data_IF_059019641612
#
_entry.id   IF_059019641612
#
_cell.length_a   1.000
_cell.length_b   1.000
_cell.length_c   1.000
_cell.angle_alpha   90.00
_cell.angle_beta   90.00
_cell.angle_gamma   90.00
#
_symmetry.space_group_name_H-M   'P 1'
#
loop_
_entity.id
_entity.type
_entity.pdbx_description
1 polymer ?
#
# COMPACT_ATOMS: atom_id res chain seq x y z
N UNK A 1 7.39 -32.43 -5.35
CA UNK A 1 6.51 -32.78 -6.44
C UNK A 1 6.81 -33.02 -7.98
N UNK A 2 6.23 -33.32 -9.12
CA UNK A 2 6.85 -34.03 -10.10
C UNK A 2 6.70 -32.91 -11.07
N UNK A 3 5.47 -32.27 -10.58
CA UNK A 3 5.15 -30.93 -11.95
C UNK A 3 5.30 -29.72 -11.95
N UNK A 4 5.46 -29.39 -10.88
CA UNK A 4 5.24 -28.34 -9.82
C UNK A 4 7.29 -27.25 -9.89
N UNK A 5 6.78 -26.36 -10.11
CA UNK A 5 9.14 -25.84 -10.04
C UNK A 5 9.38 -26.13 -8.88
N UNK A 6 10.54 -26.76 -8.31
CA UNK A 6 11.02 -26.56 -7.17
C UNK A 6 11.31 -24.80 -6.73
N UNK A 7 10.38 -25.03 -5.39
CA UNK A 7 10.73 -23.20 -4.94
C UNK A 7 11.03 -23.53 -3.60
N UNK A 8 12.09 -23.31 -3.11
CA UNK A 8 12.13 -24.17 -1.47
C UNK A 8 11.10 -23.10 -0.33
N UNK A 9 11.03 -22.45 -1.08
CA UNK A 9 9.99 -21.66 -0.14
C UNK A 9 8.37 -22.32 -0.31
N UNK A 10 7.93 -23.35 -0.99
CA UNK A 10 6.69 -23.74 -1.20
C UNK A 10 6.20 -24.30 -0.14
N UNK A 11 5.89 -23.87 0.78
CA UNK A 11 4.97 -24.08 2.04
C UNK A 11 3.74 -24.19 1.67
N UNK A 12 2.91 -24.75 1.93
CA UNK A 12 0.83 -24.40 1.77
C UNK A 12 1.20 -22.80 2.01
N UNK A 13 0.99 -22.05 0.99
CA UNK A 13 0.15 -20.81 1.15
C UNK A 13 -0.66 -21.13 2.04
N UNK A 14 -1.10 -20.36 3.22
CA UNK A 14 -2.41 -20.26 4.07
C UNK A 14 -2.63 -18.48 4.27
N UNK A 15 -3.66 -18.00 2.88
CA UNK A 15 -4.22 -16.56 3.90
C UNK A 15 -4.62 -16.63 5.21
N UNK A 16 -3.83 -16.62 6.10
CA UNK A 16 -4.92 -15.87 7.11
C UNK A 16 -5.75 -15.43 6.72
N UNK A 17 -5.24 -13.94 6.48
CA UNK A 17 -6.04 -12.96 6.30
C UNK A 17 -7.65 -12.99 5.98
N UNK A 18 -7.82 -13.67 4.94
CA UNK A 18 -9.01 -14.02 3.87
C UNK A 18 -9.70 -14.60 5.06
N UNK A 19 -8.93 -16.12 5.81
CA UNK A 19 -9.60 -17.02 6.60
C UNK A 19 -10.57 -15.88 7.53
N UNK A 20 -9.57 -15.37 8.69
CA UNK A 20 -10.66 -14.63 9.50
C UNK A 20 -11.74 -13.20 8.99
N UNK A 21 -11.64 -12.60 7.73
CA UNK A 21 -12.46 -12.36 7.02
C UNK A 21 -13.66 -12.90 6.71
N UNK A 22 -13.52 -14.18 6.56
CA UNK A 22 -14.19 -14.92 5.86
C UNK A 22 -15.28 -15.40 7.30
N UNK A 23 -14.59 -15.63 7.98
CA UNK A 23 -14.93 -15.57 9.72
C UNK A 23 -16.03 -14.96 10.86
N UNK A 24 -14.86 -13.41 10.04
CA UNK A 24 -15.68 -12.25 10.28
C UNK A 24 -17.43 -12.16 9.84
N UNK A 25 -17.29 -12.22 8.46
CA UNK A 25 -18.62 -12.11 7.40
C UNK A 25 -19.59 -13.14 7.91
N UNK A 26 -19.50 -14.75 8.21
CA UNK A 26 -19.98 -15.49 8.81
C UNK A 26 -20.45 -15.42 10.59
N UNK A 27 -20.40 -14.52 11.07
CA UNK A 27 -20.84 -14.41 12.12
C UNK A 27 -21.56 -12.77 12.47
N UNK A 28 -22.90 -13.19 12.89
CA UNK A 28 -23.59 -11.52 12.57
C UNK A 28 -23.39 -10.64 14.10
N UNK A 29 -22.59 -11.01 14.76
CA UNK A 29 -22.00 -10.20 16.25
C UNK A 29 -20.80 -9.85 15.83
N UNK A 30 -20.31 -9.78 14.71
CA UNK A 30 -19.07 -9.84 14.51
C UNK A 30 -18.55 -8.17 14.35
N UNK A 31 -17.59 -7.47 15.44
CA UNK A 31 -17.07 -6.25 14.91
C UNK A 31 -15.56 -6.60 13.97
N UNK A 32 -16.00 -6.42 12.98
CA UNK A 32 -15.24 -6.35 11.64
C UNK A 32 -14.11 -5.97 11.95
N UNK A 33 -13.12 -5.92 12.32
CA UNK A 33 -12.17 -4.56 12.35
C UNK A 33 -10.41 -5.58 10.97
N UNK A 34 -10.84 -6.39 10.28
CA UNK A 34 -9.71 -6.92 9.85
C UNK A 34 -9.65 -5.93 7.87
N UNK A 35 -11.03 -5.72 7.47
CA UNK A 35 -10.60 -5.43 6.66
C UNK A 35 -10.09 -4.01 5.97
N UNK A 36 -9.41 -3.80 4.71
CA UNK A 36 -8.36 -2.90 3.88
C UNK A 36 -9.21 -2.23 3.14
N UNK A 37 -10.56 -1.77 3.15
CA UNK A 37 -11.32 -1.33 2.46
C UNK A 37 -12.62 0.14 3.44
N UNK A 38 -12.38 1.08 3.37
CA UNK A 38 -13.21 1.80 3.65
C UNK A 38 -14.69 1.57 3.64
N UNK A 39 -15.38 1.77 4.76
CA UNK A 39 -17.43 1.48 5.31
C UNK A 39 -17.71 2.67 5.47
N UNK A 40 -18.60 3.25 4.96
CA UNK A 40 -19.48 4.29 5.55
C UNK A 40 -20.13 3.89 6.96
N UNK A 41 -20.70 5.03 7.47
CA UNK A 41 -21.56 4.51 8.89
C UNK A 41 -22.46 3.84 9.12
N UNK A 42 -23.25 3.30 7.90
CA UNK A 42 -24.11 2.34 7.24
C UNK A 42 -23.94 1.01 7.12
N UNK A 43 -22.54 0.96 7.74
CA UNK A 43 -21.55 -0.35 7.64
C UNK A 43 -21.38 -1.11 6.12
N UNK A 44 -21.81 -0.33 4.92
CA UNK A 44 -21.85 -0.63 3.71
C UNK A 44 -20.81 0.03 2.97
N UNK A 45 -19.91 -0.50 2.37
CA UNK A 45 -18.54 -0.23 1.68
C UNK A 45 -19.11 0.88 0.88
N UNK A 46 -17.67 2.13 1.49
CA UNK A 46 -17.85 3.87 0.63
C UNK A 46 -17.38 3.28 -0.89
N UNK A 47 -18.14 4.48 -1.24
CA UNK A 47 -18.12 4.08 -2.99
C UNK A 47 -17.80 5.65 -3.31
N UNK A 48 -17.12 6.43 -3.97
CA UNK A 48 -17.27 7.44 -4.26
C UNK A 48 -18.15 7.91 -4.98
N UNK A 49 -19.69 8.50 -5.26
CA UNK A 49 -20.78 8.46 -6.08
C UNK A 49 -20.07 9.09 -7.61
N UNK A 50 -18.89 9.65 -7.52
CA UNK A 50 -18.95 10.45 -8.83
C UNK A 50 -18.35 9.16 -9.80
N UNK A 51 -17.33 8.59 -9.12
CA UNK A 51 -16.71 7.23 -10.04
C UNK A 51 -17.19 6.33 -10.55
N UNK A 52 -18.70 6.00 -9.40
CA UNK A 52 -19.27 5.05 -10.12
C UNK A 52 -20.43 5.47 -10.70
N UNK A 53 -21.13 6.73 -10.68
CA UNK A 53 -22.04 7.87 -11.82
C UNK A 53 -21.21 7.69 -13.36
N UNK A 54 -19.77 8.02 -13.24
CA UNK A 54 -19.06 8.27 -14.56
C UNK A 54 -19.02 6.27 -14.84
N UNK A 55 -18.58 5.65 -14.17
CA UNK A 55 -18.60 4.11 -14.95
C UNK A 55 -19.79 3.44 -15.44
N UNK A 56 -20.99 4.22 -14.96
CA UNK A 56 -22.42 3.77 -15.17
C UNK A 56 -22.42 4.07 -16.95
N UNK A 57 -21.71 5.22 -17.44
CA UNK A 57 -21.39 5.93 -18.82
C UNK A 57 -20.34 4.97 -19.59
N UNK A 58 -19.84 3.97 -19.47
CA UNK A 58 -18.96 2.97 -20.22
C UNK A 58 -19.72 2.25 -20.62
N UNK A 59 -19.98 2.23 -22.05
CA UNK A 59 -20.59 1.09 -23.16
C UNK A 59 -19.98 -0.05 -23.02
N UNK A 60 -20.72 -1.00 -23.27
CA UNK A 60 -20.01 -2.39 -23.45
C UNK A 60 -19.30 -3.06 -24.28
N UNK A 61 -19.09 -1.71 -25.35
CA UNK A 61 -18.42 -2.15 -26.35
C UNK A 61 -16.97 -1.30 -25.95
N UNK A 62 -16.80 -0.66 -24.73
CA UNK A 62 -15.69 -0.13 -24.06
C UNK A 62 -15.25 -1.10 -23.03
N UNK A 63 -16.25 -1.45 -21.97
CA UNK A 63 -16.13 -2.95 -21.74
C UNK A 63 -15.11 -3.50 -22.29
N UNK A 64 -15.83 -4.46 -23.28
CA UNK A 64 -15.32 -5.54 -23.75
C UNK A 64 -13.55 -5.54 -24.33
N UNK A 65 -13.33 -4.22 -25.05
CA UNK A 65 -12.40 -3.97 -25.61
C UNK A 65 -10.83 -4.39 -24.90
N UNK A 66 -10.02 -4.24 -25.46
CA UNK A 66 -8.62 -4.39 -24.88
C UNK A 66 -7.84 -3.23 -24.29
N UNK A 67 -7.07 -2.67 -23.41
CA UNK A 67 -6.34 -1.98 -23.35
C UNK A 67 -5.35 -1.61 -24.66
N UNK A 68 -4.90 -0.55 -24.92
CA UNK A 68 -3.96 -0.34 -26.03
C UNK A 68 -2.72 -1.07 -26.21
N UNK A 69 -2.40 -0.90 -24.83
CA UNK A 69 -0.62 -1.54 -24.54
C UNK A 69 -0.81 -2.51 -23.68
N UNK A 70 -0.15 -3.25 -23.15
CA UNK A 70 0.26 -4.11 -22.29
C UNK A 70 0.55 -2.82 -21.35
N UNK A 71 1.20 -1.35 -21.67
CA UNK A 71 1.77 -0.80 -20.18
C UNK A 71 0.26 -0.36 -20.14
N UNK A 72 -1.06 -0.08 -20.67
CA UNK A 72 -2.21 0.27 -20.58
C UNK A 72 -2.51 1.70 -21.70
N UNK A 73 -3.81 2.59 -21.31
CA UNK A 73 -3.89 3.68 -22.33
C UNK A 73 -3.27 4.85 -22.08
N UNK A 74 -2.70 5.54 -22.63
CA UNK A 74 -1.72 6.65 -22.66
C UNK A 74 -2.57 7.67 -21.56
N UNK A 75 -3.78 8.25 -22.24
CA UNK A 75 -4.32 8.87 -21.30
C UNK A 75 -4.92 8.43 -20.10
N UNK A 76 -4.77 7.67 -19.22
CA UNK A 76 -4.95 7.60 -18.32
C UNK A 76 -3.71 7.48 -17.97
N UNK A 77 -2.73 6.94 -18.34
CA UNK A 77 -1.21 6.69 -18.22
C UNK A 77 -0.62 8.56 -17.33
N UNK A 78 -0.75 9.30 -18.13
CA UNK A 78 -0.51 10.69 -18.33
C UNK A 78 -1.29 10.96 -16.86
N UNK A 79 -2.43 11.34 -16.63
CA UNK A 79 -3.61 11.62 -16.18
C UNK A 79 -3.51 11.09 -14.84
N UNK A 80 -2.54 9.58 -13.93
CA UNK A 80 -2.44 9.44 -13.02
C UNK A 80 -1.67 9.53 -12.50
N UNK A 81 -0.34 10.02 -13.75
CA UNK A 81 0.80 10.26 -13.49
C UNK A 81 1.00 11.65 -13.09
N UNK A 82 0.24 12.64 -14.01
CA UNK A 82 -0.12 14.31 -12.92
C UNK A 82 -0.49 14.36 -11.47
N UNK A 83 -1.49 13.21 -11.54
CA UNK A 83 -2.30 12.83 -10.12
C UNK A 83 -1.22 12.94 -8.76
N UNK A 84 -0.45 11.81 -9.64
CA UNK A 84 0.12 11.23 -8.44
C UNK A 84 1.00 12.65 -7.91
N UNK A 85 2.06 12.86 -8.86
CA UNK A 85 3.48 13.62 -9.10
C UNK A 85 3.33 15.05 -8.88
N UNK A 86 1.77 15.57 -8.72
CA UNK A 86 1.53 16.95 -8.34
C UNK A 86 2.33 18.15 -8.68
N UNK A 87 2.99 17.90 -9.76
CA UNK A 87 3.89 18.37 -10.45
C UNK A 87 5.12 19.22 -9.90
N UNK A 88 5.49 18.07 -8.59
CA UNK A 88 6.81 18.41 -7.55
C UNK A 88 8.36 17.93 -8.07
N UNK A 89 7.75 16.41 -8.79
CA UNK A 89 9.07 16.51 -9.83
C UNK A 89 8.95 16.74 -10.70
N UNK A 90 10.00 17.19 -11.23
CA UNK A 90 11.34 17.69 -12.29
C UNK A 90 12.08 17.30 -13.40
N UNK A 91 12.43 15.95 -12.32
CA UNK A 91 12.94 15.05 -12.94
C UNK A 91 12.39 14.37 -14.19
N UNK A 92 13.22 13.49 -14.73
CA UNK A 92 13.22 12.30 -15.61
C UNK A 92 11.77 11.65 -15.04
N UNK A 93 10.81 11.25 -15.60
CA UNK A 93 9.61 10.25 -15.19
C UNK A 93 9.38 9.47 -16.47
N UNK A 94 8.99 8.49 -16.09
CA UNK A 94 8.00 7.46 -17.29
C UNK A 94 7.23 6.06 -16.24
N UNK A 95 5.77 6.36 -17.14
CA UNK A 95 4.89 5.39 -16.23
C UNK A 95 4.34 4.52 -17.07
N UNK A 96 3.81 3.46 -15.99
CA UNK A 96 2.81 2.44 -16.95
C UNK A 96 1.49 2.27 -15.43
N UNK A 97 0.27 1.61 -16.54
CA UNK A 97 -0.72 0.95 -15.41
C UNK A 97 -0.39 0.12 -15.27
N UNK A 98 -0.81 -0.46 -14.13
CA UNK A 98 -0.78 -2.37 -13.22
C UNK A 98 -1.95 -2.47 -12.65
N UNK A 99 -2.11 -3.88 -12.83
CA UNK A 99 -3.17 -4.19 -11.69
C UNK A 99 -2.91 -4.09 -10.31
N UNK A 100 -3.10 -2.98 -10.05
CA UNK A 100 -3.50 -2.42 -8.48
C UNK A 100 -2.09 -1.92 -7.96
N UNK A 101 -1.80 -1.36 -6.82
CA UNK A 101 -0.85 -0.98 -6.14
C UNK A 101 0.06 -2.82 -6.24
N UNK A 102 -0.34 -3.98 -6.08
CA UNK A 102 0.08 -5.36 -5.57
C UNK A 102 1.02 -5.81 -7.45
N UNK A 103 0.54 -5.00 -8.40
CA UNK A 103 0.87 -5.16 -9.70
C UNK A 103 2.41 -4.11 -10.19
N UNK A 104 2.03 -2.72 -9.50
CA UNK A 104 3.18 -2.14 -9.62
C UNK A 104 4.65 -2.54 -8.42
N UNK A 105 3.84 -3.22 -7.58
CA UNK A 105 5.43 -3.81 -6.61
C UNK A 105 5.85 -5.11 -7.45
N UNK A 106 5.05 -5.52 -7.51
CA UNK A 106 5.28 -7.17 -8.09
C UNK A 106 6.28 -6.68 -9.57
N UNK A 107 5.66 -5.73 -10.09
CA UNK A 107 6.55 -5.24 -11.89
C UNK A 107 7.75 -4.95 -11.38
N UNK A 108 8.00 -3.57 -10.52
CA UNK A 108 9.49 -3.56 -9.67
C UNK A 108 10.43 -4.46 -9.06
N UNK A 109 9.61 -5.70 -8.39
CA UNK A 109 10.68 -6.91 -8.06
C UNK A 109 11.10 -7.47 -9.23
N UNK A 110 9.79 -7.93 -10.53
CA UNK A 110 10.51 -8.38 -10.95
C UNK A 110 10.83 -8.34 -12.52
N UNK A 111 11.14 -6.72 -12.35
CA UNK A 111 12.25 -6.08 -13.39
C UNK A 111 13.35 -5.66 -12.82
N UNK A 112 14.08 -5.49 -11.05
CA UNK A 112 15.10 -5.08 -10.99
C UNK A 112 15.94 -6.62 -9.86
N UNK A 113 15.19 -7.09 -9.74
CA UNK A 113 15.68 -8.12 -8.85
C UNK A 113 15.83 -9.75 -9.38
N UNK A 114 16.78 -10.50 -9.51
CA UNK A 114 17.25 -12.06 -9.40
C UNK A 114 16.72 -12.63 -8.35
N UNK A 115 17.30 -14.34 -8.59
CA UNK A 115 16.64 -15.22 -8.08
C UNK A 115 18.02 -14.87 -6.47
N UNK A 116 17.54 -14.94 -5.31
CA UNK A 116 18.63 -14.77 -4.51
C UNK A 116 19.50 -12.80 -3.94
N UNK A 117 18.77 -12.11 -4.63
CA UNK A 117 18.66 -11.05 -4.29
C UNK A 117 17.88 -10.98 -3.14
N UNK A 118 18.09 -9.70 -2.38
CA UNK A 118 17.71 -8.97 -1.29
C UNK A 118 16.62 -8.15 -1.46
N UNK A 119 15.32 -8.35 -1.01
CA UNK A 119 14.91 -7.16 -1.07
C UNK A 119 14.61 -7.07 0.71
N UNK A 120 14.42 -5.54 1.04
CA UNK A 120 14.40 -4.13 2.56
C UNK A 120 12.84 -4.19 2.88
N UNK A 121 12.61 -4.64 3.91
CA UNK A 121 11.28 -4.01 4.10
C UNK A 121 10.61 -3.34 5.80
N UNK A 122 9.91 -3.04 5.87
CA UNK A 122 9.60 -2.91 7.48
C UNK A 122 9.63 -4.14 7.55
N UNK A 123 10.00 -4.33 9.30
CA UNK A 123 9.58 -5.97 10.09
C UNK A 123 8.02 -5.89 10.38
N UNK A 124 7.44 -5.10 10.51
CA UNK A 124 6.01 -5.06 10.59
C UNK A 124 5.22 -4.10 9.46
N UNK A 125 4.67 -4.75 8.58
CA UNK A 125 4.48 -4.90 7.41
C UNK A 125 3.45 -5.08 6.37
N UNK A 126 3.07 -4.65 5.62
CA UNK A 126 1.82 -5.42 5.16
C UNK A 126 2.68 -7.20 4.36
N UNK A 127 2.04 -8.03 4.75
CA UNK A 127 2.12 -9.22 4.60
C UNK A 127 2.68 -9.68 3.01
N UNK A 128 1.77 -9.29 2.35
CA UNK A 128 2.25 -9.42 0.90
C UNK A 128 3.52 -9.44 0.37
N UNK A 129 4.41 -8.13 1.01
CA UNK A 129 5.56 -8.10 0.60
C UNK A 129 6.17 -9.45 0.91
N UNK A 130 6.26 -10.26 1.59
CA UNK A 130 6.96 -11.77 2.03
C UNK A 130 6.38 -12.66 0.99
N UNK A 131 5.49 -12.50 0.73
CA UNK A 131 4.68 -13.44 -0.50
C UNK A 131 5.74 -13.04 -1.55
N UNK A 132 5.27 -12.05 -2.32
CA UNK A 132 6.12 -11.50 -3.83
C UNK A 132 7.73 -11.61 -3.13
N UNK A 133 8.22 -11.64 -2.28
CA UNK A 133 9.84 -12.14 -2.18
C UNK A 133 9.96 -13.82 -2.05
N UNK A 134 9.21 -14.43 -1.61
CA UNK A 134 9.23 -15.67 -1.29
C UNK A 134 8.67 -16.61 -3.26
N UNK A 135 7.75 -15.77 -3.70
CA UNK A 135 7.72 -16.22 -4.76
C UNK A 135 8.71 -16.24 -6.10
N UNK A 136 9.74 -14.78 -5.51
CA UNK A 136 10.97 -14.74 -6.57
C UNK A 136 12.48 -15.21 -5.71
N UNK A 137 12.39 -16.07 -4.65
CA UNK A 137 13.31 -16.68 -4.10
C UNK A 137 14.08 -15.35 -3.88
N UNK A 138 13.69 -14.51 -3.23
CA UNK A 138 14.44 -13.83 -2.81
C UNK A 138 14.94 -13.52 -1.74
N UNK A 139 16.13 -13.27 -0.69
CA UNK A 139 16.27 -13.10 0.65
C UNK A 139 15.22 -11.89 0.66
N UNK A 140 15.46 -11.89 2.29
CA UNK A 140 15.00 -10.77 3.08
C UNK A 140 15.93 -9.81 4.56
N UNK A 141 15.85 -8.71 4.40
CA UNK A 141 16.46 -8.05 5.30
C UNK A 141 14.87 -6.70 5.80
N UNK A 142 14.85 -6.79 7.22
CA UNK A 142 13.95 -6.20 7.58
C UNK A 142 14.22 -5.00 8.47
N UNK A 143 13.74 -4.12 8.59
CA UNK A 143 14.11 -2.57 10.00
C UNK A 143 13.41 -2.15 10.55
N UNK A 144 13.36 -1.87 11.56
CA UNK A 144 12.60 -0.65 12.36
C UNK A 144 11.97 0.86 11.63
N UNK A 145 10.50 0.53 11.36
CA UNK A 145 10.28 1.79 11.08
C UNK A 145 10.39 3.34 11.81
N UNK A 146 10.76 3.09 13.39
CA UNK A 146 10.72 4.04 14.48
C UNK A 146 12.54 3.91 14.75
N UNK A 147 13.02 3.26 13.49
CA UNK A 147 14.44 3.91 13.97
C UNK A 147 15.41 3.64 12.84
N UNK A 148 15.57 4.77 12.09
CA UNK A 148 16.45 5.38 11.47
C UNK A 148 17.61 5.21 11.28
N UNK A 149 18.28 4.97 12.61
CA UNK A 149 19.90 4.06 12.41
C UNK A 149 19.91 2.40 12.21
N UNK A 150 18.66 1.73 12.47
CA UNK A 150 18.27 0.18 11.92
C UNK A 150 17.87 0.31 10.74
N UNK A 151 17.16 0.91 10.09
CA UNK A 151 17.51 0.98 8.47
C UNK A 151 18.54 1.37 8.17
N UNK A 152 19.30 2.25 8.31
CA UNK A 152 20.58 2.19 8.00
C UNK A 152 21.47 1.45 7.85
N UNK A 153 21.64 0.79 8.75
CA UNK A 153 22.58 -0.33 9.22
C UNK A 153 21.98 -1.50 8.77
N UNK A 154 20.60 -1.59 8.30
CA UNK A 154 20.20 -2.99 7.42
C UNK A 154 20.61 -2.48 5.37
N UNK A 155 20.19 -1.36 5.47
CA UNK A 155 21.14 -0.98 4.32
C UNK A 155 22.55 -0.63 3.86
N UNK A 156 23.53 -1.07 5.10
CA UNK A 156 24.86 -1.03 4.77
C UNK A 156 24.98 -2.48 4.68
N UNK A 157 24.57 -3.13 5.05
CA UNK A 157 24.75 -4.64 5.26
C UNK A 157 24.71 -5.24 4.28
N UNK A 158 23.86 -4.55 3.13
CA UNK A 158 23.66 -5.15 1.58
C UNK A 158 25.13 -4.42 0.66
N UNK A 159 25.05 -5.76 -0.27
CA UNK A 159 26.40 -5.69 -1.29
C UNK A 159 26.26 -4.94 -2.51
N UNK A 160 25.67 -4.88 -3.83
CA UNK A 160 25.92 -4.18 -4.43
C UNK A 160 25.20 -3.44 -5.09
N UNK A 161 23.73 -3.91 -4.71
CA UNK A 161 22.13 -3.76 -4.85
C UNK A 161 21.55 -3.14 -4.06
N UNK A 162 20.89 -1.93 -3.52
CA UNK A 162 19.91 -2.04 -2.36
C UNK A 162 18.63 -1.90 -2.83
N UNK A 163 17.78 -2.66 -2.68
CA UNK A 163 15.98 -2.56 -2.89
C UNK A 163 15.16 -2.60 -1.60
N UNK A 164 15.04 -1.25 -1.30
CA UNK A 164 14.77 -0.77 0.02
C UNK A 164 12.90 -0.31 -0.73
N UNK A 165 12.03 -0.86 0.01
CA UNK A 165 10.38 -0.64 0.22
C UNK A 165 10.34 0.26 1.38
N UNK A 166 9.46 1.35 1.19
CA UNK A 166 8.75 2.09 2.12
C UNK A 166 7.56 2.38 1.88
N UNK A 167 7.01 2.10 2.85
CA UNK A 167 5.33 2.15 2.50
C UNK A 167 4.84 3.22 3.67
N UNK A 168 5.10 4.62 2.68
CA UNK A 168 4.78 5.75 3.84
C UNK A 168 3.86 6.86 2.67
N UNK A 169 2.79 7.82 3.11
CA UNK A 169 2.69 7.87 4.77
C UNK A 169 1.38 6.62 4.84
N UNK A 170 0.99 6.77 6.05
CA UNK A 170 -0.36 5.65 6.46
C UNK A 170 -0.06 4.11 6.29
N UNK A 171 1.62 3.71 6.65
CA UNK A 171 1.91 2.83 6.44
C UNK A 171 1.07 1.06 6.94
N UNK A 172 0.82 0.96 5.95
CA UNK A 172 -0.25 -0.77 6.68
C UNK A 172 0.78 -2.01 7.26
N UNK A 173 0.52 -1.79 8.58
CA UNK A 173 -0.39 -1.94 9.65
C UNK A 173 -0.07 -0.72 10.27
N UNK A 174 0.91 -0.08 10.38
CA UNK A 174 1.31 1.01 12.00
C UNK A 174 0.58 2.02 11.60
N UNK A 175 -0.13 2.49 10.51
CA UNK A 175 -0.07 3.91 10.59
C UNK A 175 0.83 4.51 10.21
N UNK A 176 2.15 4.44 10.28
CA UNK A 176 3.20 5.56 10.31
C UNK A 176 3.09 6.27 9.01
N UNK A 177 3.86 7.65 9.05
CA UNK A 177 4.40 8.10 8.20
C UNK A 177 5.66 8.80 8.46
N UNK A 178 6.69 8.74 7.71
CA UNK A 178 7.97 9.55 7.89
C UNK A 178 7.53 11.21 7.55
N UNK A 179 8.50 11.75 8.69
CA UNK A 179 8.42 13.28 8.64
C UNK A 179 9.58 14.01 7.57
N UNK A 180 9.48 14.83 6.55
CA UNK A 180 10.01 15.85 5.89
C UNK A 180 11.54 15.38 6.36
N UNK A 181 11.91 15.63 7.53
CA UNK A 181 13.19 15.87 7.86
C UNK A 181 13.95 14.05 8.20
N UNK A 182 12.76 13.52 8.47
CA UNK A 182 13.86 12.05 7.84
C UNK A 182 13.59 11.44 6.95
N UNK A 183 12.92 11.76 5.54
CA UNK A 183 12.97 11.75 4.48
C UNK A 183 13.97 12.67 4.03
N UNK A 184 14.49 13.70 4.65
CA UNK A 184 15.73 14.65 3.46
C UNK A 184 16.91 13.13 4.53
N UNK A 185 17.44 12.74 5.45
CA UNK A 185 18.21 11.77 6.06
C UNK A 185 17.95 10.39 5.20
N UNK A 186 16.85 9.98 4.67
CA UNK A 186 16.98 8.97 3.92
C UNK A 186 17.28 9.11 2.67
N UNK A 187 16.97 10.48 2.14
CA UNK A 187 17.58 10.58 0.69
C UNK A 187 18.96 10.38 0.99
N UNK A 188 19.49 11.27 1.86
CA UNK A 188 20.86 12.23 1.52
C UNK A 188 21.76 10.40 1.69
N UNK A 189 21.30 9.66 2.80
CA UNK A 189 21.65 8.24 2.86
C UNK A 189 22.00 7.59 1.70
N UNK A 190 21.01 7.06 0.77
CA UNK A 190 20.39 6.43 -0.60
C UNK A 190 21.54 7.34 -1.36
N UNK A 191 21.43 8.53 -1.42
CA UNK A 191 22.63 9.34 -2.65
C UNK A 191 24.06 9.36 -2.10
N UNK A 192 24.20 9.18 -0.87
CA UNK A 192 25.70 8.61 -0.80
C UNK A 192 26.22 7.29 -0.52
N UNK A 193 25.27 6.26 -1.30
CA UNK A 193 25.79 5.08 -1.65
C UNK A 193 26.61 4.88 -2.71
N UNK A 194 27.79 4.45 -2.80
CA UNK A 194 28.38 3.76 -4.05
C UNK A 194 28.05 1.89 -4.76
N UNK A 195 26.64 2.26 -4.53
CA UNK A 195 25.66 0.86 -5.00
C UNK A 195 24.94 1.42 -6.20
N UNK A 196 24.11 0.35 -6.86
CA UNK A 196 22.69 0.58 -7.26
C UNK A 196 21.76 0.71 -6.43
N UNK A 197 20.96 1.26 -6.16
CA UNK A 197 19.95 1.79 -5.22
C UNK A 197 18.45 1.84 -5.91
N UNK A 198 17.90 1.10 -5.42
CA UNK A 198 16.14 1.32 -6.30
C UNK A 198 15.76 1.67 -4.41
N UNK A 199 14.81 2.66 -4.60
CA UNK A 199 13.52 2.96 -3.66
C UNK A 199 12.19 2.49 -4.42
N UNK A 200 11.54 2.01 -3.65
CA UNK A 200 10.46 1.65 -4.10
C UNK A 200 9.42 2.03 -2.53
N UNK A 201 8.67 3.31 -3.24
CA UNK A 201 7.76 3.71 -2.14
C UNK A 201 6.40 3.40 -2.74
N UNK A 202 5.46 2.43 -1.63
CA UNK A 202 4.27 2.02 -2.00
C UNK A 202 3.10 3.26 -1.21
N UNK A 203 2.52 3.97 -2.19
CA UNK A 203 2.04 4.81 -1.52
C UNK A 203 0.55 5.01 -2.03
N UNK A 204 0.13 3.71 -1.83
CA UNK A 204 -1.32 3.07 -1.63
C UNK A 204 -2.44 3.87 -0.74
N UNK A 205 -1.46 4.74 -0.23
CA UNK A 205 -2.65 5.19 1.33
C UNK A 205 -2.90 7.05 1.15
N UNK A 206 -1.78 7.61 -0.02
CA UNK A 206 -1.12 8.66 0.37
C UNK A 206 -2.48 9.76 -0.02
N UNK A 207 -3.51 9.35 -0.13
CA UNK A 207 -4.58 10.41 -0.62
C UNK A 207 -5.84 10.43 0.89
N UNK A 208 -5.06 9.63 1.59
CA UNK A 208 -5.91 9.93 2.91
C UNK A 208 -5.24 10.44 4.23
N UNK A 209 -3.74 10.81 3.73
CA UNK A 209 -2.41 11.18 5.05
C UNK A 209 -3.13 12.99 5.20
N UNK A 210 -2.74 13.46 6.45
CA UNK A 210 -3.07 14.93 6.79
C UNK A 210 -1.53 15.82 6.28
N UNK A 211 -2.26 16.95 5.94
CA UNK A 211 -1.12 17.87 5.77
C UNK A 211 -0.84 17.66 3.62
N UNK A 212 0.44 18.12 4.05
CA UNK A 212 1.15 17.48 2.86
C UNK A 212 1.83 16.51 2.36
N UNK A 213 1.24 15.11 2.00
CA UNK A 213 1.31 13.99 1.95
C UNK A 213 2.20 13.46 1.12
N UNK A 214 2.94 15.06 0.29
CA UNK A 214 3.76 14.69 -1.23
C UNK A 214 4.82 15.53 -1.12
N UNK A 215 5.35 15.92 0.12
CA UNK A 215 6.08 17.20 0.29
C UNK A 215 7.68 16.85 -0.26
N UNK A 216 7.85 15.77 0.47
CA UNK A 216 9.26 14.17 0.20
C UNK A 216 9.29 13.86 -1.79
N UNK A 217 8.47 14.07 -2.40
CA UNK A 217 8.26 14.13 -3.94
C UNK A 217 9.36 15.13 -4.30
N UNK A 218 9.42 16.16 -3.54
CA UNK A 218 10.29 17.28 -3.81
C UNK A 218 11.90 16.94 -4.16
N UNK A 219 12.44 15.91 -3.53
CA UNK A 219 13.68 15.24 -2.69
C UNK A 219 13.99 14.08 -4.11
N UNK A 220 13.02 13.84 -4.93
CA UNK A 220 13.71 13.04 -5.94
C UNK A 220 14.02 13.88 -7.66
N UNK A 221 14.16 15.22 -7.17
CA UNK A 221 14.52 16.24 -8.11
C UNK A 221 16.36 16.35 -7.96
N UNK A 222 16.87 15.63 -7.08
CA UNK A 222 18.03 15.69 -6.59
C UNK A 222 18.84 14.23 -6.00
N UNK A 223 18.13 13.02 -6.87
CA UNK A 223 18.89 12.01 -6.63
C UNK A 223 19.91 11.85 -7.57
N UNK A 224 20.75 10.99 -7.09
CA UNK A 224 22.44 10.34 -7.21
C UNK A 224 21.80 9.92 -8.73
N UNK A 225 22.52 9.27 -10.08
CA UNK A 225 22.41 8.68 -11.21
C UNK A 225 22.65 7.07 -11.00
N UNK A 226 22.87 6.47 -10.04
CA UNK A 226 22.84 5.33 -9.42
C UNK A 226 21.71 5.09 -8.75
N UNK A 227 20.42 6.00 -8.49
CA UNK A 227 18.99 5.71 -7.70
C UNK A 227 18.10 5.99 -8.52
N UNK A 228 17.16 4.68 -8.33
CA UNK A 228 15.54 4.56 -8.89
C UNK A 228 15.09 5.10 -8.17
N UNK A 229 14.00 5.75 -8.27
CA UNK A 229 12.74 5.59 -7.12
C UNK A 229 11.78 5.05 -8.01
N UNK A 230 10.87 4.45 -7.44
CA UNK A 230 9.83 3.58 -8.20
C UNK A 230 8.41 3.69 -7.08
N UNK A 231 7.38 4.71 -7.87
CA UNK A 231 6.47 4.82 -6.50
C UNK A 231 5.10 3.71 -7.46
N UNK A 232 4.46 3.32 -6.28
CA UNK A 232 3.27 1.82 -6.66
C UNK A 232 2.05 2.71 -6.01
N UNK A 233 1.37 3.16 -6.56
CA UNK A 233 -0.04 3.94 -6.73
C UNK A 233 -0.80 3.14 -6.82
N UNK A 234 -2.30 3.24 -6.32
CA UNK A 234 -3.63 2.33 -5.89
C UNK A 234 -4.66 3.04 -6.30
N UNK A 235 -4.95 2.73 -7.42
CA UNK A 235 -6.66 3.12 -7.22
C UNK A 235 -7.69 2.45 -6.49
N UNK A 236 -7.17 1.41 -5.71
CA UNK A 236 -8.00 0.42 -4.91
C UNK A 236 -8.42 1.73 -3.87
N UNK A 237 -7.59 2.20 -2.99
CA UNK A 237 -7.63 3.16 -1.74
C UNK A 237 -8.17 4.74 -2.34
N UNK A 238 -7.50 5.47 -3.30
CA UNK A 238 -7.64 6.40 -3.68
C UNK A 238 -9.14 6.59 -4.55
N UNK A 239 -9.49 5.66 -5.08
CA UNK A 239 -10.94 5.77 -5.66
C UNK A 239 -11.67 4.98 -5.02
N UNK A 240 -11.91 4.36 -4.18
CA UNK A 240 -12.83 3.02 -3.39
C UNK A 240 -13.05 2.42 -4.51
N UNK A 241 -11.96 1.92 -6.22
CA UNK A 241 -12.21 0.97 -6.80
C UNK A 241 -11.58 -0.29 -6.38
N UNK A 242 -11.63 -1.03 -5.11
CA UNK A 242 -11.07 -2.06 -4.85
C UNK A 242 -10.66 -3.16 -5.65
N UNK A 243 -11.87 -3.78 -6.62
CA UNK A 243 -12.06 -4.79 -7.02
C UNK A 243 -11.75 -4.48 -8.21
N UNK A 244 -11.74 -3.23 -8.72
CA UNK A 244 -11.32 -3.14 -10.69
C UNK A 244 -9.69 -3.70 -10.56
N UNK A 245 -8.98 -3.33 -9.75
CA UNK A 245 -7.80 -3.94 -9.93
C UNK A 245 -7.06 -2.95 -10.71
N UNK A 246 -6.85 -1.44 -10.62
CA UNK A 246 -5.74 -0.71 -11.58
C UNK A 246 -5.40 0.26 -10.31
N UNK A 247 -3.97 0.36 -10.85
CA UNK A 247 -3.12 1.32 -10.35
C UNK A 247 -1.94 1.50 -11.32
N UNK A 248 -0.76 2.30 -10.96
CA UNK A 248 0.33 2.56 -11.56
C UNK A 248 1.65 2.39 -11.15
N UNK A 249 2.72 1.97 -11.69
CA UNK A 249 4.15 2.23 -11.80
C UNK A 249 4.86 3.50 -12.45
N UNK A 250 5.36 4.71 -11.09
CA UNK A 250 6.08 5.65 -12.06
C UNK A 250 7.48 5.15 -11.53
N UNK A 251 8.16 5.45 -12.64
CA UNK A 251 9.85 5.37 -12.52
C UNK A 251 10.44 6.46 -12.12
N UNK A 252 10.94 7.11 -11.89
CA UNK A 252 12.20 8.53 -11.76
C UNK A 252 13.49 7.69 -11.41
N UNK A 253 14.20 8.90 -12.50
CA UNK A 253 15.87 8.98 -12.38
C UNK A 253 16.39 9.76 -13.89
N UNK A 254 17.39 10.26 -13.42
CA UNK A 254 18.44 11.15 -14.09
C UNK A 254 18.18 10.97 -15.50
N UNK A 255 18.52 9.44 -15.65
CA UNK A 255 18.58 8.84 -17.19
C UNK A 255 17.27 8.66 -18.05
N UNK A 256 17.13 9.15 -19.08
CA UNK A 256 15.69 9.02 -19.60
C UNK A 256 15.56 8.21 -20.34
N UNK A 257 16.82 7.59 -21.21
CA UNK A 257 17.21 6.46 -22.20
C UNK A 257 17.16 5.15 -21.21
N UNK A 258 17.54 5.09 -19.91
CA UNK A 258 17.55 4.02 -18.97
C UNK A 258 15.57 3.98 -18.52
N UNK A 259 15.25 5.21 -18.22
CA UNK A 259 13.94 4.87 -17.99
C UNK A 259 13.21 4.39 -19.57
N UNK A 260 13.08 4.55 -20.35
CA UNK A 260 12.30 3.64 -21.86
C UNK A 260 12.70 2.71 -21.79
N UNK A 261 13.88 2.16 -21.45
CA UNK A 261 14.47 0.59 -21.35
C UNK A 261 13.83 -0.36 -20.25
N UNK A 262 13.84 0.62 -19.02
CA UNK A 262 13.24 0.26 -17.80
C UNK A 262 11.75 -0.01 -18.15
N UNK A 263 10.94 0.40 -18.62
CA UNK A 263 9.60 0.63 -19.06
C UNK A 263 9.17 -0.33 -20.34
N UNK A 264 10.35 -0.45 -21.36
CA UNK A 264 10.05 -1.70 -22.36
C UNK A 264 10.48 -3.32 -21.27
N UNK A 265 10.80 -3.00 -20.24
CA UNK A 265 11.41 -4.35 -19.61
C UNK A 265 10.02 -4.60 -18.75
N UNK A 266 9.20 -3.82 -17.76
CA UNK A 266 8.11 -3.63 -17.68
C UNK A 266 6.90 -3.94 -18.20
N UNK A 267 7.08 -3.29 -19.62
CA UNK A 267 6.28 -3.78 -20.70
C UNK A 267 6.07 -5.26 -21.07
N UNK A 268 7.03 -5.55 -21.32
CA UNK A 268 7.19 -7.26 -21.56
C UNK A 268 7.01 -8.14 -20.19
N UNK A 269 7.46 -7.41 -18.95
CA UNK A 269 6.58 -8.59 -18.17
C UNK A 269 5.20 -8.59 -17.90
N UNK A 270 4.78 -7.39 -17.88
CA UNK A 270 3.22 -7.26 -18.28
C UNK A 270 2.26 -8.21 -18.72
N UNK A 271 3.27 -8.17 -20.25
CA UNK A 271 2.46 -9.04 -21.23
C UNK A 271 3.25 -10.43 -20.56
N UNK A 272 3.49 -10.74 -20.27
CA UNK A 272 3.79 -12.26 -20.30
C UNK A 272 3.30 -12.38 -18.94
N UNK A 273 2.66 -11.98 -17.84
CA UNK A 273 1.93 -12.02 -16.63
C UNK A 273 0.42 -12.29 -16.87
N UNK A 274 -0.08 -10.90 -17.07
CA UNK A 274 -1.34 -10.49 -17.46
C UNK A 274 -1.96 -10.37 -18.69
N UNK A 275 -1.22 -9.86 -19.24
CA UNK A 275 -1.20 -9.84 -20.79
C UNK A 275 -1.58 -8.51 -20.96
N UNK A 276 -2.81 -8.06 -20.90
CA UNK A 276 -3.90 -6.99 -20.60
C UNK A 276 -4.26 -6.33 -19.41
N UNK A 277 -4.97 -4.97 -19.67
CA UNK A 277 -5.54 -4.56 -18.33
C UNK A 277 -6.78 -4.23 -18.44
N UNK A 278 -7.64 -3.67 -17.30
CA UNK A 278 -9.06 -3.32 -16.96
C UNK A 278 -9.33 -1.42 -18.04
N UNK A 279 -9.47 -1.83 -19.02
CA UNK A 279 -9.73 -0.94 -20.09
C UNK A 279 -10.87 0.00 -19.54
N UNK A 280 -12.16 -0.63 -18.66
CA UNK A 280 -13.23 0.10 -18.58
C UNK A 280 -12.61 1.08 -17.12
N UNK A 281 -11.64 0.39 -16.29
CA UNK A 281 -11.38 1.06 -14.78
C UNK A 281 -10.59 2.65 -15.50
N UNK A 282 -9.58 2.03 -16.79
CA UNK A 282 -8.54 3.62 -17.08
C UNK A 282 -9.24 4.03 -17.61
N UNK A 283 -10.47 4.11 -18.36
CA UNK A 283 -11.85 4.85 -18.92
C UNK A 283 -12.55 5.61 -18.05
N UNK A 284 -12.71 4.82 -17.15
CA UNK A 284 -13.47 5.68 -15.85
C UNK A 284 -12.49 6.71 -15.21
N UNK A 285 -11.18 6.08 -14.43
CA UNK A 285 -10.20 7.03 -13.90
C UNK A 285 -9.84 7.92 -14.68
N UNK A 286 -9.35 8.05 -16.04
CA UNK A 286 -9.02 9.07 -16.76
C UNK A 286 -10.30 10.55 -16.76
N UNK A 287 -11.64 9.88 -17.37
CA UNK A 287 -12.87 10.61 -17.19
C UNK A 287 -12.70 11.33 -15.49
N UNK A 288 -12.82 10.79 -14.44
CA UNK A 288 -12.87 11.37 -12.88
C UNK A 288 -11.70 12.33 -13.40
N UNK A 289 -10.12 11.97 -13.60
CA UNK A 289 -9.52 12.85 -13.08
C UNK A 289 -9.27 14.00 -14.31
N UNK A 290 -10.11 13.68 -15.60
CA UNK A 290 -10.41 15.17 -16.11
C UNK A 290 -11.19 15.93 -16.03
N UNK A 291 -12.22 15.44 -15.82
CA UNK A 291 -13.63 16.05 -16.07
C UNK A 291 -14.25 15.82 -14.56
N UNK A 292 -13.86 15.32 -13.68
CA UNK A 292 -14.84 15.30 -12.14
C UNK A 292 -13.92 15.20 -11.01
N UNK A 293 -12.48 16.12 -11.49
CA UNK A 293 -11.51 15.92 -10.13
C UNK A 293 -12.39 17.00 -9.15
N UNK A 294 -13.21 18.30 -9.28
CA UNK A 294 -13.37 18.72 -7.81
C UNK A 294 -14.64 18.05 -6.73
N UNK A 295 -15.69 17.16 -8.07
CA UNK A 295 -16.05 16.49 -7.29
C UNK A 295 -15.94 14.86 -6.18
N UNK A 296 -14.95 14.77 -7.01
CA UNK A 296 -13.65 14.02 -6.08
C UNK A 296 -13.24 14.26 -5.08
N UNK A 297 -12.71 15.26 -4.99
CA UNK A 297 -11.84 16.07 -4.13
C UNK A 297 -12.82 16.48 -2.60
N UNK A 298 -13.64 16.72 -3.18
CA UNK A 298 -14.94 16.98 -2.19
C UNK A 298 -15.46 15.43 -1.54
N UNK A 299 -15.47 14.48 -2.06
CA UNK A 299 -15.84 13.18 -1.49
C UNK A 299 -14.61 12.57 -0.77
N UNK A 300 -13.50 12.85 -1.40
CA UNK A 300 -12.11 12.58 -0.79
C UNK A 300 -12.13 13.04 0.42
N UNK A 301 -12.00 14.24 0.55
CA UNK A 301 -12.03 15.00 1.88
C UNK A 301 -13.68 14.88 2.97
N UNK A 302 -14.21 14.34 2.70
CA UNK A 302 -15.31 13.44 3.58
C UNK A 302 -15.07 12.16 3.76
N UNK A 303 -14.47 11.29 3.18
CA UNK A 303 -14.41 9.97 3.33
C UNK A 303 -12.44 10.45 4.27
N UNK A 304 -11.85 11.50 4.17
CA UNK A 304 -10.93 11.46 5.22
C UNK A 304 -11.04 11.77 6.52
N UNK A 305 -12.06 13.22 6.15
CA UNK A 305 -12.83 13.34 7.61
C UNK A 305 -13.45 12.62 8.55
N UNK A 306 -13.63 11.39 8.06
CA UNK A 306 -14.54 10.15 8.51
C UNK A 306 -13.89 8.99 9.33
N UNK A 307 -12.90 9.09 8.15
CA UNK A 307 -11.60 8.32 9.01
C UNK A 307 -10.80 8.50 10.50
N UNK A 308 -10.83 10.44 9.77
CA UNK A 308 -9.69 10.94 10.71
C UNK A 308 -10.93 10.85 12.18
N UNK A 309 -11.77 10.93 12.58
CA UNK A 309 -12.79 11.08 13.46
C UNK A 309 -12.65 9.66 14.40
N UNK A 310 -13.23 8.78 13.20
CA UNK A 310 -12.60 7.10 13.70
C UNK A 310 -11.46 7.42 14.58
N UNK A 311 -9.80 7.74 13.83
CA UNK A 311 -9.11 7.29 14.05
C UNK A 311 -8.41 7.84 15.87
N UNK A 312 -9.16 9.19 15.68
CA UNK A 312 -8.82 10.36 16.81
C UNK A 312 -9.78 9.87 18.40
N UNK A 313 -11.09 9.17 17.62
CA UNK A 313 -11.55 8.51 18.75
C UNK A 313 -10.89 7.25 19.09
N UNK A 314 -10.31 6.26 18.59
CA UNK A 314 -10.19 5.23 19.35
C UNK A 314 -8.50 5.11 19.65
N UNK A 315 -8.28 6.17 19.43
CA UNK A 315 -6.35 6.64 19.90
C UNK A 315 -6.89 7.46 21.39
N UNK A 316 -7.95 7.86 21.54
CA UNK A 316 -7.67 8.52 22.31
C UNK A 316 -8.60 7.79 23.70
N UNK A 317 -9.38 6.79 23.12
CA UNK A 317 -9.76 5.94 24.18
C UNK A 317 -8.90 4.74 24.47
N UNK A 318 -8.28 4.15 23.47
CA UNK A 318 -7.03 3.43 23.98
C UNK A 318 -5.82 4.04 24.87
N UNK A 319 -5.67 5.11 24.52
CA UNK A 319 -4.62 6.16 25.67
C UNK A 319 -5.27 6.35 27.48
N UNK A 320 -6.58 6.37 27.17
CA UNK A 320 -7.72 6.47 28.49
C UNK A 320 -7.68 5.26 29.44
N UNK A 321 -7.75 4.02 28.33
CA UNK A 321 -7.69 3.00 29.33
C UNK A 321 -6.51 2.09 29.43
N UNK A 322 -5.70 2.47 28.59
CA UNK A 322 -4.05 2.13 28.89
C UNK A 322 -3.88 0.78 27.95
N UNK A 323 -4.28 1.34 26.62
CA UNK A 323 -4.39 0.05 25.72
C UNK A 323 -2.95 0.22 24.86
N UNK A 324 -2.06 -0.14 25.23
CA UNK A 324 -0.52 -0.23 24.24
C UNK A 324 -0.81 0.07 22.58
N UNK A 325 -0.56 0.88 22.14
CA UNK A 325 -0.91 1.04 20.70
C UNK A 325 1.06 1.37 19.90
N UNK A 326 1.24 0.56 18.76
CA UNK A 326 2.49 1.76 18.07
C UNK A 326 1.72 2.83 17.58
N UNK A 327 3.03 3.88 17.85
CA UNK A 327 2.65 5.08 17.05
C UNK A 327 2.43 5.31 16.12
N UNK A 328 1.37 5.96 15.72
CA UNK A 328 0.50 6.20 14.13
C UNK A 328 0.19 7.45 13.90
N UNK A 329 0.28 8.25 12.95
CA UNK A 329 -0.12 9.64 12.33
C UNK A 329 -1.55 9.41 11.68
N UNK A 330 -1.52 8.69 10.81
CA UNK A 330 -2.78 8.88 10.20
C UNK A 330 -3.16 7.23 8.98
N UNK A 331 -4.34 7.23 8.50
CA UNK A 331 -4.51 6.04 7.66
C UNK A 331 -5.60 4.98 8.03
N UNK A 332 -5.77 4.18 7.42
CA UNK A 332 -6.80 3.31 7.64
C UNK A 332 -6.83 2.04 8.88
N UNK A 333 -5.25 1.98 9.40
CA UNK A 333 -5.05 1.14 10.47
C UNK A 333 -4.05 2.12 12.01
N UNK A 334 -4.79 1.41 12.82
CA UNK A 334 -3.74 1.20 13.89
C UNK A 334 -3.40 -0.48 14.49
N UNK A 335 -1.97 0.16 15.09
CA UNK A 335 -1.81 -1.62 15.39
C UNK A 335 -1.59 -1.75 16.77
N UNK A 336 -1.90 -2.69 17.77
CA UNK A 336 -1.70 -2.94 19.20
C UNK A 336 -0.35 -3.50 19.20
N UNK A 337 0.26 -2.82 20.40
CA UNK A 337 1.72 -3.47 20.46
C UNK A 337 2.16 -4.93 21.40
N UNK A 338 2.39 -5.84 20.89
CA UNK A 338 2.10 -7.47 21.77
C UNK A 338 3.42 -7.35 22.08
N UNK A 339 4.16 -7.76 23.31
CA UNK A 339 5.64 -8.13 23.76
C UNK A 339 6.25 -9.29 22.93
N UNK A 340 5.46 -10.27 22.63
CA UNK A 340 5.80 -11.07 21.33
C UNK A 340 5.00 -11.73 20.71
N UNK A 341 5.26 -13.00 19.93
CA UNK A 341 4.02 -13.24 18.76
C UNK A 341 3.06 -14.60 19.76
N UNK A 342 3.32 -14.89 20.89
CA UNK A 342 3.11 -16.03 21.37
C UNK A 342 2.07 -15.21 22.35
N UNK A 343 2.11 -13.66 23.18
CA UNK A 343 0.71 -12.79 23.79
C UNK A 343 0.01 -12.48 22.60
N UNK A 344 0.39 -12.38 21.87
CA UNK A 344 -0.34 -11.66 20.45
C UNK A 344 -1.27 -13.15 20.23
N UNK A 345 -0.70 -14.17 19.97
CA UNK A 345 -1.88 -15.45 19.35
C UNK A 345 -2.84 -15.72 20.75
N UNK A 346 -2.62 -15.56 21.93
CA UNK A 346 -3.19 -15.78 23.02
C UNK A 346 -4.35 -14.36 22.97
N UNK A 347 -4.05 -13.43 22.79
CA UNK A 347 -4.41 -12.25 22.89
C UNK A 347 -5.57 -12.10 21.92
N UNK A 348 -5.39 -12.03 20.09
CA UNK A 348 -6.21 -12.33 19.41
C UNK A 348 -7.31 -13.65 19.60
N UNK A 349 -7.11 -14.84 20.17
CA UNK A 349 -7.75 -15.91 20.21
C UNK A 349 -9.12 -15.37 21.05
N UNK A 350 -8.35 -14.47 22.24
CA UNK A 350 -9.50 -14.02 23.18
C UNK A 350 -10.57 -13.04 22.48
N UNK A 351 -10.03 -12.03 21.79
CA UNK A 351 -10.79 -11.01 21.00
C UNK A 351 -11.90 -11.89 19.73
N UNK A 352 -11.10 -13.03 19.49
CA UNK A 352 -12.12 -14.10 18.17
C UNK A 352 -13.37 -14.13 19.11
N UNK A 353 -13.21 -14.94 20.60
CA UNK A 353 -14.15 -15.63 21.23
C UNK A 353 -15.11 -14.44 22.01
N UNK A 354 -14.81 -13.43 21.47
CA UNK A 354 -16.09 -11.99 21.84
C UNK A 354 -16.32 -11.34 20.76
N UNK A 355 -16.66 -12.29 19.56
CA UNK A 355 -16.73 -11.49 18.17
C UNK A 355 -15.80 -10.11 17.57
N UNK A 356 -14.48 -10.20 18.29
CA UNK A 356 -14.21 -9.33 17.36
C UNK A 356 -12.96 -9.11 16.37
N UNK A 357 -13.36 -9.15 15.63
CA UNK A 357 -11.87 -9.84 14.59
C UNK A 357 -10.86 -8.48 14.26
N UNK A 358 -9.87 -8.99 14.05
CA UNK A 358 -8.87 -8.26 13.43
C UNK A 358 -7.41 -9.19 13.14
N UNK A 359 -6.90 -8.28 12.91
CA UNK A 359 -5.51 -8.88 12.01
C UNK A 359 -4.19 -9.07 12.82
N UNK A 360 -3.50 -10.70 12.65
CA UNK A 360 -2.30 -10.86 13.72
C UNK A 360 -1.44 -10.05 12.83
N UNK A 361 -0.37 -9.41 13.24
CA UNK A 361 1.07 -8.99 12.45
C UNK A 361 1.88 -9.02 13.38
N UNK A 362 3.43 -9.20 12.85
CA UNK A 362 4.08 -9.58 13.87
C UNK A 362 4.70 -8.77 15.30
N UNK A 363 4.68 -9.33 15.96
CA UNK A 363 4.40 -8.11 17.55
C UNK A 363 3.11 -7.59 18.13
N UNK A 364 2.36 -7.34 16.98
CA UNK A 364 1.02 -6.63 17.26
C UNK A 364 -0.37 -7.03 16.37
N UNK A 365 -1.34 -6.63 16.60
CA UNK A 365 -2.90 -6.98 16.32
C UNK A 365 -2.82 -5.51 15.19
N UNK A 366 -3.78 -5.46 13.95
CA UNK A 366 -3.72 -4.61 13.07
C UNK A 366 -5.10 -4.62 13.64
N UNK A 367 -5.59 -3.10 13.98
CA UNK A 367 -7.55 -2.87 14.35
C UNK A 367 -7.76 -1.89 12.74
N UNK A 368 -8.46 -2.50 11.88
CA UNK A 368 -8.96 -1.83 10.44
C UNK A 368 -10.29 -0.96 11.24
N UNK A 369 -9.67 0.51 11.67
CA UNK A 369 -10.76 1.31 11.54
C UNK A 369 -11.66 1.82 10.61
N UNK A 370 -10.89 1.45 9.23
CA UNK A 370 -11.32 1.98 8.28
C UNK A 370 -13.03 1.02 7.90
N UNK A 371 -12.89 0.01 8.62
CA UNK A 371 -14.09 -0.80 8.15
C UNK A 371 -15.15 -1.02 9.22
N UNK A 372 -15.29 -0.13 10.68
CA UNK A 372 -15.54 -0.30 11.83
C UNK A 372 -16.65 1.01 11.65
N UNK A 373 -17.62 1.35 11.78
CA UNK A 373 -18.55 2.85 11.96
C UNK A 373 -18.35 2.99 13.23
N UNK A 374 -18.23 4.50 13.70
CA UNK A 374 -18.18 5.69 14.58
C UNK A 374 -18.81 4.96 15.93
N UNK A 375 -20.07 5.08 15.93
CA UNK A 375 -20.63 3.72 17.43
C UNK A 375 -20.11 2.62 17.44
N UNK A 376 -19.85 1.69 17.06
CA UNK A 376 -19.39 0.76 17.17
C UNK A 376 -18.10 0.85 17.61
N UNK A 377 -16.88 1.84 17.38
CA UNK A 377 -16.21 2.09 17.91
C UNK A 377 -15.73 2.04 18.86
N UNK A 378 -17.02 2.99 19.44
CA UNK A 378 -17.16 4.11 20.97
C UNK A 378 -17.03 2.70 21.94
N UNK A 379 -16.32 2.94 23.16
CA UNK A 379 -15.82 1.53 23.91
C UNK A 379 -15.25 0.61 23.34
N UNK A 380 -15.03 0.68 22.04
CA UNK A 380 -14.13 -0.70 21.74
C UNK A 380 -12.61 -0.71 21.91
N UNK A 381 -12.11 0.17 22.68
CA UNK A 381 -11.17 0.23 22.91
C UNK A 381 -10.81 -0.39 24.61
N UNK A 382 -11.65 0.22 25.10
CA UNK A 382 -12.32 -0.31 25.97
C UNK A 382 -12.30 -2.22 26.72
N UNK A 383 -13.13 -2.33 25.85
CA UNK A 383 -13.75 -3.46 25.42
C UNK A 383 -12.15 -4.72 25.51
N UNK A 384 -11.46 -4.02 24.42
CA UNK A 384 -10.36 -4.72 24.19
C UNK A 384 -9.70 -5.04 25.34
N UNK A 385 -9.49 -3.68 26.28
CA UNK A 385 -8.27 -2.99 26.76
C UNK A 385 -8.91 -4.84 28.31
N UNK A 386 -10.62 -4.92 28.53
CA UNK A 386 -10.82 -5.90 29.58
C UNK A 386 -10.28 -7.05 29.34
N UNK A 387 -10.07 -7.45 27.78
CA UNK A 387 -10.23 -9.06 27.55
C UNK A 387 -7.87 -9.08 27.23
N UNK A 388 -7.37 -8.17 27.24
CA UNK A 388 -5.84 -7.96 27.31
C UNK A 388 -5.91 -8.92 28.56
#
# INVERSE_FOLDING_TARGET
>A
MRFVRKNENTKRYVDNIFSVVRAAKADPEAINATAGCLYGEDGKMFTYRCVFESEAKITPAQRAAYAASPAGNQEYIDLITDFVLDGRVMNHYKAMATPGGTGAIASAVNTCLDEGDTIIYPQISWGNYRVIADERNLNVLNYDVYDLNDLFKTIDEEGEKVFLVINSPCENPLGHAYPLDEWKQIMDKLNSLDKEVILLCDIAYIDYATGDPKAYFELFNEISDNVLVLLAASCSKAFSYYGQRLGALIAINNDEEFLDHYMNLCSRTARATWSNLNNAAMLNIADILKNHREEYNEELEAAKGMLKERTELFIRQARDCGLELYQSADGFFVTLKMKDNDERDAYHKRLLDHHIYTIKVNHGIRVGLCSVPLETLDGLAEKMKELY
#
